data_IF_445784444473
#
_entry.id   IF_445784444473
#
_cell.length_a   1.000
_cell.length_b   1.000
_cell.length_c   1.000
_cell.angle_alpha   90.00
_cell.angle_beta   90.00
_cell.angle_gamma   90.00
#
_symmetry.space_group_name_H-M   'P 1'
#
loop_
_entity.id
_entity.type
_entity.pdbx_description
1 polymer ?
#
# COMPACT_ATOMS: atom_id res chain seq x y z
N UNK A 1 -1.98 11.60 -24.42
CA UNK A 1 -1.01 12.34 -23.74
C UNK A 1 0.11 11.89 -23.83
N UNK A 2 1.26 12.13 -23.85
CA UNK A 2 2.08 11.36 -23.65
C UNK A 2 3.30 11.59 -21.91
N UNK A 3 3.20 11.67 -21.14
CA UNK A 3 3.43 12.08 -19.91
C UNK A 3 4.92 12.63 -20.11
N UNK A 4 4.87 13.71 -19.80
CA UNK A 4 6.16 15.21 -19.54
C UNK A 4 7.07 14.46 -18.38
N UNK A 5 8.34 14.03 -18.13
CA UNK A 5 9.16 13.61 -17.47
C UNK A 5 8.86 11.96 -16.89
N UNK A 6 10.22 11.42 -17.62
CA UNK A 6 10.04 9.81 -17.28
C UNK A 6 10.56 9.64 -15.24
N UNK A 7 11.06 10.84 -14.87
CA UNK A 7 11.17 10.59 -13.22
C UNK A 7 10.43 11.07 -12.35
N UNK A 8 9.31 11.15 -12.82
CA UNK A 8 7.81 11.51 -12.37
C UNK A 8 6.78 10.13 -12.36
N UNK A 9 7.18 9.12 -13.17
CA UNK A 9 6.68 8.58 -13.41
C UNK A 9 5.78 7.46 -11.57
N UNK A 10 4.80 7.60 -11.31
CA UNK A 10 4.56 6.83 -9.42
C UNK A 10 4.37 5.23 -9.96
N UNK A 11 4.75 4.68 -11.22
CA UNK A 11 4.39 3.39 -11.63
C UNK A 11 5.48 2.64 -11.06
N UNK A 12 5.81 2.88 -10.40
CA UNK A 12 7.42 1.76 -9.54
C UNK A 12 6.69 0.18 -10.22
N UNK A 13 6.79 -0.54 -10.82
CA UNK A 13 6.80 -1.42 -11.41
C UNK A 13 7.59 -2.83 -10.50
N UNK A 14 7.87 -3.73 -11.42
CA UNK A 14 8.54 -4.94 -10.61
C UNK A 14 10.26 -4.56 -10.87
N UNK A 15 11.10 -4.32 -9.92
CA UNK A 15 12.42 -3.88 -9.87
C UNK A 15 12.51 -2.49 -9.83
N UNK A 16 11.70 -2.00 -8.65
CA UNK A 16 11.40 -0.37 -8.03
C UNK A 16 13.20 0.17 -7.18
N UNK A 17 13.71 0.97 -8.52
CA UNK A 17 15.11 1.08 -7.80
C UNK A 17 15.28 2.24 -6.80
N UNK A 18 13.83 3.19 -6.66
CA UNK A 18 13.68 4.02 -5.23
C UNK A 18 13.52 3.23 -4.33
N UNK A 19 12.62 1.96 -4.26
CA UNK A 19 12.42 1.44 -3.18
C UNK A 19 13.55 0.30 -2.53
N UNK A 20 14.50 0.02 -3.63
CA UNK A 20 15.84 -0.73 -3.34
C UNK A 20 17.15 0.28 -2.67
N UNK A 21 16.62 1.63 -3.41
CA UNK A 21 17.87 2.59 -2.71
C UNK A 21 17.46 2.89 -0.91
N UNK A 22 16.00 3.14 -0.59
CA UNK A 22 15.78 3.37 0.32
C UNK A 22 16.39 2.43 1.30
N UNK A 23 16.06 1.18 0.84
CA UNK A 23 16.19 -0.23 1.69
C UNK A 23 17.65 -0.22 2.19
N UNK A 24 18.74 0.33 1.46
CA UNK A 24 20.07 0.24 1.15
C UNK A 24 20.51 0.79 1.74
N UNK A 25 20.23 2.47 1.56
CA UNK A 25 20.18 3.33 2.55
C UNK A 25 19.64 2.60 4.27
N UNK A 26 18.92 2.30 4.87
CA UNK A 26 18.24 2.19 6.29
C UNK A 26 19.01 0.65 6.47
N UNK A 27 19.67 -0.14 5.30
CA UNK A 27 20.48 -1.04 6.33
C UNK A 27 21.87 -0.51 6.78
N UNK A 28 22.33 0.79 5.99
CA UNK A 28 23.72 0.85 6.15
C UNK A 28 23.57 1.62 7.33
N UNK A 29 22.18 2.29 7.67
CA UNK A 29 22.01 3.47 8.84
C UNK A 29 22.14 2.07 10.27
N UNK A 30 21.64 1.93 10.07
CA UNK A 30 20.67 0.31 10.91
C UNK A 30 22.22 -0.29 11.85
N UNK A 31 23.27 -0.38 10.42
CA UNK A 31 24.55 -1.36 10.88
C UNK A 31 25.54 -0.04 11.23
N UNK A 32 25.38 1.08 11.01
CA UNK A 32 26.44 2.28 11.59
C UNK A 32 26.22 2.69 12.93
N UNK A 33 24.83 2.27 13.30
CA UNK A 33 24.23 2.64 14.72
C UNK A 33 24.72 1.44 15.52
N UNK A 34 25.22 0.30 15.31
CA UNK A 34 25.42 -0.58 15.71
C UNK A 34 23.98 -1.67 16.56
N UNK A 35 23.33 -1.36 15.69
CA UNK A 35 21.97 -2.51 16.47
C UNK A 35 21.72 -3.74 16.20
N UNK A 36 22.57 -4.11 15.07
CA UNK A 36 22.95 -5.38 14.65
C UNK A 36 22.75 -6.15 15.86
N UNK A 37 23.58 -6.18 16.71
CA UNK A 37 23.54 -6.99 17.72
C UNK A 37 22.36 -7.37 19.10
N UNK A 38 22.27 -6.14 19.48
CA UNK A 38 20.70 -6.13 19.86
C UNK A 38 19.62 -6.57 19.07
N UNK A 39 19.34 -6.44 18.06
CA UNK A 39 18.32 -7.14 17.53
C UNK A 39 18.66 -8.67 16.80
N UNK A 40 19.55 -8.69 16.76
CA UNK A 40 20.02 -10.74 16.80
C UNK A 40 19.71 -11.34 18.12
N UNK A 41 20.10 -10.68 19.33
CA UNK A 41 19.25 -10.86 20.96
C UNK A 41 18.27 -10.83 20.79
N UNK A 42 17.17 -10.10 20.32
CA UNK A 42 16.05 -9.82 20.45
C UNK A 42 15.33 -10.69 19.77
N UNK A 43 15.63 -11.16 18.71
CA UNK A 43 15.18 -12.13 17.36
C UNK A 43 15.43 -13.65 18.10
N UNK A 44 16.65 -13.97 18.86
CA UNK A 44 17.11 -15.24 19.29
C UNK A 44 15.78 -15.03 20.27
N UNK A 45 15.64 -14.80 21.23
CA UNK A 45 14.58 -13.89 22.83
C UNK A 45 13.64 -14.57 22.02
N UNK A 46 12.68 -13.98 21.08
CA UNK A 46 11.78 -14.37 20.58
C UNK A 46 11.40 -15.96 20.03
N UNK A 47 12.25 -16.20 19.28
CA UNK A 47 12.12 -17.36 18.86
C UNK A 47 11.92 -18.51 20.08
N UNK A 48 12.87 -18.40 21.04
CA UNK A 48 13.06 -19.02 22.34
C UNK A 48 11.81 -18.96 23.13
N UNK A 49 11.30 -17.75 23.68
CA UNK A 49 10.16 -17.81 23.99
C UNK A 49 8.17 -17.88 23.35
N UNK A 50 9.01 -18.21 22.24
CA UNK A 50 7.36 -17.72 21.20
C UNK A 50 7.83 -18.99 20.02
N UNK A 51 8.63 -20.22 20.09
CA UNK A 51 8.36 -21.19 18.72
C UNK A 51 7.73 -21.10 17.81
N UNK A 52 6.28 -21.15 18.41
CA UNK A 52 5.33 -21.94 17.34
C UNK A 52 4.71 -20.61 16.65
N UNK A 53 5.16 -19.30 17.43
CA UNK A 53 4.53 -17.98 16.56
C UNK A 53 5.93 -17.55 15.73
N UNK A 54 6.98 -17.74 15.62
CA UNK A 54 8.34 -17.51 14.70
C UNK A 54 8.44 -18.12 13.83
N UNK A 55 7.61 -19.58 14.16
CA UNK A 55 7.63 -20.47 13.14
C UNK A 55 6.29 -19.93 11.99
N UNK A 56 5.12 -20.00 12.61
CA UNK A 56 3.87 -18.80 11.83
C UNK A 56 4.68 -17.51 11.01
N UNK A 57 5.31 -16.72 11.73
CA UNK A 57 6.39 -15.55 11.05
C UNK A 57 6.84 -16.30 9.93
N UNK A 58 7.97 -16.84 9.90
CA UNK A 58 8.64 -17.81 8.93
C UNK A 58 7.94 -18.13 7.53
N UNK A 59 7.07 -18.88 7.91
CA UNK A 59 5.90 -19.63 6.69
C UNK A 59 4.96 -18.31 5.90
N UNK A 60 4.91 -17.25 7.09
CA UNK A 60 4.41 -15.55 6.22
C UNK A 60 5.30 -15.30 5.62
N UNK A 61 6.37 -15.23 5.83
CA UNK A 61 7.74 -14.58 5.45
C UNK A 61 8.00 -15.11 4.16
N UNK A 62 8.03 -16.21 4.06
CA UNK A 62 8.28 -17.43 2.60
C UNK A 62 7.24 -17.29 1.77
N UNK A 63 6.19 -16.83 2.18
CA UNK A 63 5.06 -16.99 0.73
C UNK A 63 5.10 -15.57 0.51
N UNK A 64 6.08 -14.30 0.99
CA UNK A 64 6.11 -12.87 0.56
C UNK A 64 4.85 -12.50 0.62
N UNK A 65 3.79 -11.39 0.71
CA UNK A 65 3.35 -10.65 0.50
C UNK A 65 2.25 -10.82 -0.35
N UNK A 66 0.82 -11.10 -0.01
CA UNK A 66 -0.31 -11.72 -0.61
C UNK A 66 -0.63 -11.07 -2.18
N UNK A 67 -0.50 -10.75 -3.32
CA UNK A 67 -1.15 -10.13 -3.94
C UNK A 67 -2.30 -9.52 -3.86
N UNK A 68 -2.78 -8.68 -3.70
CA UNK A 68 -4.16 -8.17 -3.32
C UNK A 68 -4.77 -8.63 -4.73
N UNK A 69 -6.02 -10.30 -5.06
CA UNK A 69 -6.19 -10.47 -6.05
C UNK A 69 -7.58 -9.40 -6.51
N UNK A 70 -7.04 -8.14 -6.25
CA UNK A 70 -8.84 -7.69 -7.03
C UNK A 70 -8.19 -7.50 -8.35
N UNK A 71 -9.36 -7.62 -9.41
CA UNK A 71 -9.12 -7.21 -10.79
C UNK A 71 -9.48 -6.11 -11.25
N UNK A 72 -9.21 -5.29 -12.41
CA UNK A 72 -9.19 -4.08 -12.66
C UNK A 72 -11.12 -4.04 -12.37
N UNK A 73 -11.53 -4.77 -13.52
CA UNK A 73 -12.79 -5.06 -13.43
C UNK A 73 -13.76 -5.37 -11.60
N UNK A 74 -13.42 -5.71 -11.05
CA UNK A 74 -13.76 -5.53 -9.64
C UNK A 74 -13.59 -4.52 -9.17
N UNK A 75 -12.33 -3.63 -9.37
CA UNK A 75 -12.76 -2.16 -8.97
C UNK A 75 -13.83 -1.07 -9.76
N UNK A 76 -13.37 -1.37 -10.94
CA UNK A 76 -14.66 -0.68 -12.10
C UNK A 76 -15.99 -0.82 -11.61
N UNK A 77 -15.94 -1.85 -11.36
CA UNK A 77 -17.89 -2.65 -10.59
C UNK A 77 -18.25 -1.95 -9.46
N UNK A 78 -16.50 -2.41 -8.29
CA UNK A 78 -16.90 -0.99 -7.08
C UNK A 78 -17.36 0.35 -6.95
N UNK A 79 -16.44 0.67 -8.36
CA UNK A 79 -16.83 2.17 -8.38
C UNK A 79 -17.94 2.58 -9.24
N UNK A 80 -18.80 2.09 -10.17
CA UNK A 80 -19.82 1.81 -10.49
C UNK A 80 -21.22 1.82 -9.69
N UNK A 81 -20.60 0.70 -8.69
CA UNK A 81 -21.51 0.71 -7.53
C UNK A 81 -21.97 1.88 -6.75
N UNK A 82 -20.60 2.63 -6.48
CA UNK A 82 -20.42 3.75 -5.45
C UNK A 82 -21.14 5.20 -6.39
N UNK A 83 -21.02 4.96 -7.39
CA UNK A 83 -21.17 6.58 -8.12
C UNK A 83 -23.30 6.48 -8.27
N UNK A 84 -23.32 4.60 -8.58
CA UNK A 84 -25.03 4.88 -8.71
C UNK A 84 -25.66 4.75 -7.22
N UNK A 85 -25.54 4.90 -6.64
CA UNK A 85 -25.46 5.06 -4.76
C UNK A 85 -25.49 6.67 -4.17
N UNK A 86 -24.42 7.82 -5.02
CA UNK A 86 -24.42 9.06 -4.91
C UNK A 86 -25.25 9.85 -5.64
N UNK A 87 -25.29 9.40 -6.87
CA UNK A 87 -26.13 10.31 -8.42
C UNK A 87 -27.03 10.77 -7.75
N UNK A 88 -28.40 9.75 -6.71
CA UNK A 88 -29.63 10.63 -6.70
C UNK A 88 -29.49 11.30 -5.39
N UNK A 89 -28.17 11.32 -4.88
CA UNK A 89 -28.22 12.45 -3.85
C UNK A 89 -27.98 14.05 -3.94
N UNK A 90 -26.90 13.51 -5.26
CA UNK A 90 -26.28 14.78 -6.54
C UNK A 90 -27.32 15.47 -6.90
N UNK A 91 -27.99 14.65 -7.54
CA UNK A 91 -29.06 14.74 -8.71
C UNK A 91 -30.15 16.06 -8.02
N UNK A 92 -30.72 15.61 -6.31
CA UNK A 92 -31.39 16.65 -5.31
C UNK A 92 -30.51 17.66 -5.07
N UNK A 93 -29.58 17.40 -4.86
CA UNK A 93 -28.96 18.89 -4.54
C UNK A 93 -28.91 20.31 -5.79
N UNK A 94 -28.45 19.45 -7.02
CA UNK A 94 -28.17 20.16 -7.89
C UNK A 94 -29.58 20.87 -8.29
N UNK A 95 -30.75 20.06 -8.21
CA UNK A 95 -32.60 20.69 -8.35
C UNK A 95 -32.37 21.63 -7.69
N UNK A 96 -32.19 21.32 -5.91
CA UNK A 96 -32.26 22.31 -5.29
C UNK A 96 -31.67 23.70 -5.00
N UNK A 97 -30.56 23.78 -6.01
CA UNK A 97 -29.84 24.62 -5.96
C UNK A 97 -30.13 25.48 -7.45
N UNK A 98 -30.71 24.81 -8.64
CA UNK A 98 -31.24 25.16 -9.84
C UNK A 98 -32.48 26.19 -9.41
N UNK A 99 -33.31 25.30 -8.49
CA UNK A 99 -34.35 26.09 -8.03
C UNK A 99 -34.59 27.51 -7.48
N UNK A 100 -33.03 27.94 -6.38
CA UNK A 100 -32.83 28.83 -5.64
C UNK A 100 -32.03 30.08 -6.70
N UNK A 101 -31.35 29.57 -7.76
CA UNK A 101 -31.23 30.41 -8.75
C UNK A 101 -31.87 30.58 -9.55
N UNK A 102 -32.96 30.11 -10.31
CA UNK A 102 -33.78 30.49 -11.39
C UNK A 102 -34.98 31.35 -11.24
N UNK A 103 -34.64 32.55 -9.88
CA UNK A 103 -35.58 33.64 -9.90
C UNK A 103 -34.62 35.04 -10.07
#
# INVERSE_FOLDING_TARGET
MKPQDPSKDPNQGEGDKLSARHYNSEVHDFVAEGKVEDAAREAAEFVEAEPAEAKRAEQRAKRGPNPTKVSVDELVAKGRSVIDRVRPIVERAVDRVKSRFSK
#
